data_IF_976067440693
#
_entry.id   IF_976067440693
#
_cell.length_a   1.000
_cell.length_b   1.000
_cell.length_c   1.000
_cell.angle_alpha   90.00
_cell.angle_beta   90.00
_cell.angle_gamma   90.00
#
_symmetry.space_group_name_H-M   'P 1'
#
loop_
_entity.id
_entity.type
_entity.pdbx_description
1 polymer ?
#
# COMPACT_ATOMS: atom_id res chain seq x y z
N UNK A 1 -19.74 -4.70 -1.67
CA UNK A 1 -18.26 -4.27 -1.87
C UNK A 1 -17.48 -4.16 -3.21
N UNK A 2 -16.87 -3.08 -3.44
CA UNK A 2 -16.19 -2.86 -4.66
C UNK A 2 -14.52 -3.45 -4.67
N UNK A 3 -14.34 -4.26 -5.49
CA UNK A 3 -12.96 -4.77 -5.73
C UNK A 3 -12.83 -4.76 -6.92
N UNK A 4 -11.43 -4.46 -7.10
CA UNK A 4 -10.48 -4.24 -8.06
C UNK A 4 -9.38 -5.74 -7.62
N UNK A 5 -9.22 -6.55 -8.66
CA UNK A 5 -7.72 -7.25 -9.00
C UNK A 5 -7.15 -7.12 -9.99
N UNK A 6 -7.66 -6.59 -11.33
CA UNK A 6 -7.61 -6.65 -12.52
C UNK A 6 -7.05 -7.02 -13.88
N UNK A 7 -7.87 -8.46 -13.10
CA UNK A 7 -7.72 -9.51 -13.86
C UNK A 7 -8.78 -9.77 -15.16
N UNK A 8 -9.52 -9.02 -15.25
CA UNK A 8 -10.13 -8.81 -16.01
C UNK A 8 -9.41 -7.65 -17.53
N UNK A 9 -8.22 -7.26 -17.02
CA UNK A 9 -7.14 -6.64 -17.67
C UNK A 9 -7.77 -5.16 -17.99
N UNK A 10 -8.63 -4.85 -17.39
CA UNK A 10 -9.16 -3.37 -17.37
C UNK A 10 -8.64 -2.54 -15.45
N UNK A 11 -8.92 -1.15 -15.96
CA UNK A 11 -8.77 -0.60 -14.68
C UNK A 11 -10.03 -0.51 -13.80
N UNK A 12 -11.63 -1.27 -14.79
CA UNK A 12 -13.13 -1.50 -14.44
C UNK A 12 -13.56 0.01 -14.27
N UNK A 13 -13.86 0.84 -13.05
CA UNK A 13 -14.35 1.87 -12.98
C UNK A 13 -14.02 3.34 -12.41
N UNK A 14 -12.67 2.97 -12.55
CA UNK A 14 -11.53 3.93 -12.07
C UNK A 14 -11.09 4.91 -13.01
N UNK A 15 -11.18 6.05 -13.38
CA UNK A 15 -11.05 6.98 -14.28
C UNK A 15 -9.51 7.78 -13.65
N UNK A 16 -9.11 7.84 -15.55
CA UNK A 16 -7.66 8.74 -15.44
C UNK A 16 -7.17 9.84 -15.49
N UNK A 17 -6.21 10.70 -15.26
CA UNK A 17 -6.00 11.73 -16.06
C UNK A 17 -5.15 11.95 -16.90
N UNK A 18 -5.28 12.68 -18.19
CA UNK A 18 -4.51 12.44 -19.59
C UNK A 18 -3.24 12.25 -19.91
N UNK A 19 -2.19 12.37 -19.11
CA UNK A 19 -0.66 12.35 -18.63
C UNK A 19 0.29 11.66 -18.74
N UNK A 20 -0.42 10.35 -17.59
CA UNK A 20 0.67 9.52 -17.90
C UNK A 20 -0.30 7.94 -16.92
N UNK A 21 -0.59 7.57 -18.22
CA UNK A 21 -1.90 6.69 -17.52
C UNK A 21 -1.38 5.66 -16.22
N UNK A 22 -2.19 4.71 -15.60
CA UNK A 22 -2.04 3.76 -14.96
C UNK A 22 -2.43 2.65 -16.21
N UNK A 23 -1.51 1.67 -16.08
CA UNK A 23 -1.51 0.83 -16.98
C UNK A 23 -2.01 -1.03 -16.10
N UNK A 24 -2.73 -1.74 -16.66
CA UNK A 24 -2.92 -3.18 -16.69
C UNK A 24 -2.02 -4.14 -16.82
N UNK A 25 -1.14 -4.50 -16.25
CA UNK A 25 -0.61 -6.21 -17.24
C UNK A 25 -0.07 -7.11 -16.16
N UNK A 26 0.67 -7.34 -17.14
CA UNK A 26 0.88 -9.08 -15.84
C UNK A 26 2.45 -9.29 -16.21
N UNK A 27 3.31 -9.73 -14.83
CA UNK A 27 4.50 -10.52 -14.74
C UNK A 27 5.21 -10.91 -15.92
N UNK A 28 4.09 -11.60 -16.81
CA UNK A 28 4.87 -12.01 -18.22
C UNK A 28 5.23 -11.22 -19.22
N UNK A 29 5.27 -9.78 -18.62
CA UNK A 29 5.26 -8.69 -19.66
C UNK A 29 5.87 -8.07 -19.13
N UNK A 30 6.59 -8.37 -18.10
CA UNK A 30 7.18 -7.19 -16.56
C UNK A 30 9.12 -7.42 -17.18
N UNK A 31 9.21 -5.98 -17.33
CA UNK A 31 10.42 -5.85 -17.68
C UNK A 31 11.28 -5.89 -16.08
N UNK A 32 12.75 -6.62 -15.39
CA UNK A 32 13.20 -6.55 -14.39
C UNK A 32 12.94 -4.72 -13.86
N UNK A 33 13.13 -4.04 -12.67
CA UNK A 33 13.06 -3.17 -12.42
C UNK A 33 11.92 -2.23 -12.58
N UNK A 34 11.41 -2.29 -13.52
CA UNK A 34 10.38 -1.54 -14.06
C UNK A 34 8.90 -1.65 -13.75
N UNK A 35 9.04 -2.79 -13.27
CA UNK A 35 7.38 -3.38 -12.94
C UNK A 35 7.44 -4.88 -11.94
N UNK A 36 6.46 -4.95 -10.98
CA UNK A 36 6.24 -6.10 -10.54
C UNK A 36 6.58 -7.73 -11.46
N UNK A 37 6.95 -8.63 -10.74
CA UNK A 37 7.44 -9.81 -11.35
C UNK A 37 6.03 -10.73 -11.61
N UNK A 38 5.58 -11.00 -10.12
CA UNK A 38 4.00 -11.50 -10.03
C UNK A 38 3.24 -10.59 -9.75
N UNK A 39 2.03 -10.83 -9.93
CA UNK A 39 0.80 -10.28 -9.68
C UNK A 39 0.21 -10.73 -7.30
N UNK A 40 -0.07 -10.27 -7.37
CA UNK A 40 -0.26 -10.32 -5.81
C UNK A 40 -1.45 -11.41 -5.75
N UNK A 41 -2.67 -10.97 -6.52
CA UNK A 41 -4.11 -11.72 -6.31
C UNK A 41 -3.59 -13.61 -6.50
N UNK A 42 -2.66 -13.66 -7.69
CA UNK A 42 -2.76 -15.06 -8.08
C UNK A 42 -1.21 -15.90 -7.58
N UNK A 43 -0.49 -14.63 -7.35
CA UNK A 43 0.92 -15.11 -6.47
C UNK A 43 2.05 -15.66 -8.17
N UNK A 44 1.34 -15.23 -9.13
CA UNK A 44 2.28 -15.61 -10.21
C UNK A 44 2.08 -14.91 -11.60
N UNK A 45 3.12 -14.93 -12.69
CA UNK A 45 3.33 -14.33 -13.38
C UNK A 45 2.27 -14.07 -14.94
N UNK A 46 1.28 -14.95 -14.33
CA UNK A 46 -0.13 -14.67 -15.59
C UNK A 46 -1.27 -13.60 -14.76
N UNK A 47 -1.24 -13.76 -13.57
CA UNK A 47 -2.08 -12.54 -13.13
C UNK A 47 -1.85 -11.06 -13.14
N UNK A 48 -2.66 -10.24 -13.05
CA UNK A 48 -2.86 -8.52 -13.29
C UNK A 48 -2.40 -8.10 -12.34
N UNK A 49 -2.07 -6.59 -12.36
CA UNK A 49 -1.70 -5.80 -11.70
C UNK A 49 -2.09 -4.32 -12.16
N UNK A 50 -2.27 -3.30 -11.87
CA UNK A 50 -2.21 -2.19 -12.48
C UNK A 50 -0.88 -1.13 -11.52
N UNK A 51 -0.23 -0.55 -12.68
CA UNK A 51 0.95 -0.17 -12.11
C UNK A 51 1.35 1.30 -13.15
N UNK A 52 2.44 2.09 -12.84
CA UNK A 52 2.97 3.39 -13.01
C UNK A 52 4.43 2.89 -13.31
N UNK A 53 4.89 2.80 -14.83
CA UNK A 53 6.25 2.93 -15.13
C UNK A 53 6.85 3.80 -14.94
N UNK A 54 7.87 4.20 -14.40
CA UNK A 54 8.42 5.28 -13.85
C UNK A 54 10.01 5.21 -14.92
N UNK A 55 10.30 6.24 -15.70
CA UNK A 55 11.08 6.82 -16.75
C UNK A 55 11.78 8.30 -16.87
N UNK A 56 11.41 8.78 -15.68
CA UNK A 56 11.71 10.43 -15.42
C UNK A 56 12.99 10.71 -15.55
N UNK A 57 13.80 11.42 -16.98
CA UNK A 57 14.71 11.65 -17.38
C UNK A 57 14.53 13.73 -16.42
N UNK A 58 13.93 14.27 -16.54
CA UNK A 58 13.76 15.69 -15.61
C UNK A 58 12.48 16.65 -15.99
N UNK A 59 12.26 17.74 -15.60
CA UNK A 59 10.89 18.18 -15.93
C UNK A 59 11.06 18.69 -14.51
N UNK A 60 9.54 19.39 -13.96
CA UNK A 60 8.85 19.34 -12.86
C UNK A 60 8.25 17.80 -12.41
N UNK A 61 7.54 17.58 -11.24
CA UNK A 61 7.18 16.87 -10.48
C UNK A 61 5.55 16.58 -11.44
N UNK A 62 5.01 15.47 -11.87
CA UNK A 62 3.69 15.15 -12.15
C UNK A 62 3.04 14.00 -11.38
N UNK A 63 2.41 13.82 -11.09
CA UNK A 63 1.17 13.18 -10.83
C UNK A 63 0.82 12.25 -11.41
N UNK A 64 0.64 11.05 -11.54
CA UNK A 64 -0.10 9.46 -12.07
C UNK A 64 -1.21 9.06 -11.59
N UNK A 65 -2.32 10.14 -11.46
CA UNK A 65 -3.65 9.99 -10.96
C UNK A 65 -4.83 8.82 -11.68
N UNK A 66 -5.29 7.44 -10.76
CA UNK A 66 -6.41 6.76 -10.70
C UNK A 66 -7.59 7.10 -9.58
N UNK A 67 -8.53 7.09 -9.94
CA UNK A 67 -9.53 8.12 -8.50
C UNK A 67 -11.41 7.36 -9.81
N UNK A 68 -11.83 6.84 -8.49
CA UNK A 68 -13.83 6.95 -8.52
C UNK A 68 -14.11 8.10 -8.35
N UNK A 69 -15.39 8.45 -9.01
CA UNK A 69 -15.64 9.43 -8.51
C UNK A 69 -17.16 9.95 -7.41
N UNK A 70 -17.45 8.48 -6.60
CA UNK A 70 -18.82 8.48 -5.63
C UNK A 70 -18.91 7.19 -4.88
N UNK A 71 -18.12 7.29 -4.07
CA UNK A 71 -18.18 6.70 -2.61
C UNK A 71 -19.55 7.08 -1.76
N UNK A 72 -20.24 5.61 -1.67
CA UNK A 72 -21.54 6.01 -1.39
C UNK A 72 -21.82 6.70 -0.01
N UNK A 73 -22.57 7.44 0.59
CA UNK A 73 -22.89 8.33 1.72
C UNK A 73 -23.63 6.98 2.56
N UNK A 74 -23.05 7.35 4.18
CA UNK A 74 -23.53 6.56 5.07
C UNK A 74 -22.84 5.75 6.76
N UNK A 75 -21.56 5.53 6.23
CA UNK A 75 -20.96 4.68 6.98
C UNK A 75 -19.32 5.17 6.83
N UNK A 76 -18.41 4.80 7.40
CA UNK A 76 -17.08 4.88 7.66
C UNK A 76 -16.72 3.84 6.16
N UNK A 77 -15.96 3.81 5.65
CA UNK A 77 -15.55 3.30 4.67
C UNK A 77 -13.84 2.95 5.03
N UNK A 78 -13.40 1.64 4.47
CA UNK A 78 -12.16 1.21 4.72
C UNK A 78 -11.38 1.02 2.89
N UNK A 79 -10.28 1.98 2.78
CA UNK A 79 -9.62 1.54 1.58
C UNK A 79 -8.75 0.59 1.98
N UNK A 80 -8.74 -0.69 1.65
CA UNK A 80 -7.47 -1.40 1.59
C UNK A 80 -7.39 -2.47 0.50
N UNK A 81 -5.96 -2.68 0.55
CA UNK A 81 -5.49 -2.79 -0.66
C UNK A 81 -4.01 -3.34 -0.54
N UNK A 82 -3.18 -3.89 -1.61
CA UNK A 82 -1.79 -4.20 -2.11
C UNK A 82 -1.06 -3.01 -3.01
N UNK A 83 -0.24 -3.27 -2.37
CA UNK A 83 0.76 -2.04 -3.49
C UNK A 83 2.53 -2.57 -3.30
N UNK A 84 3.70 -1.93 -4.26
CA UNK A 84 4.49 -2.27 -4.54
C UNK A 84 5.52 -1.15 -5.26
N UNK A 85 6.22 -0.62 -4.55
CA UNK A 85 6.99 0.46 -4.81
C UNK A 85 8.73 0.68 -4.98
N UNK A 86 9.24 0.17 -6.37
CA UNK A 86 10.45 0.11 -6.33
C UNK A 86 10.71 1.28 -6.97
N UNK A 87 11.76 1.88 -6.16
CA UNK A 87 12.12 3.30 -6.98
C UNK A 87 13.38 3.64 -6.71
N UNK A 88 14.26 4.39 -7.61
CA UNK A 88 15.50 5.21 -7.02
C UNK A 88 15.53 6.39 -6.39
N UNK A 89 14.43 6.77 -5.93
CA UNK A 89 14.36 8.52 -5.73
C UNK A 89 12.98 8.24 -4.25
N UNK A 90 12.93 9.76 -3.94
CA UNK A 90 11.76 9.80 -3.02
C UNK A 90 10.68 10.07 -3.84
N UNK A 91 9.96 9.44 -4.83
CA UNK A 91 8.97 9.18 -5.77
C UNK A 91 8.02 8.16 -4.14
N UNK A 92 6.78 8.96 -4.16
CA UNK A 92 5.64 9.01 -3.33
C UNK A 92 3.85 8.49 -3.90
N UNK A 93 3.99 7.34 -3.31
CA UNK A 93 2.21 6.80 -3.58
C UNK A 93 1.28 7.46 -2.60
N UNK A 94 0.09 8.44 -3.15
CA UNK A 94 -0.51 8.71 -1.94
C UNK A 94 -1.72 8.34 -2.52
N UNK A 95 -2.48 8.52 -1.18
CA UNK A 95 -4.09 8.49 -1.47
C UNK A 95 -4.53 9.69 -0.97
N UNK A 96 -5.39 10.07 -2.10
CA UNK A 96 -6.30 11.17 -1.59
C UNK A 96 -8.06 11.31 -1.40
N UNK A 97 -8.41 11.89 -1.02
CA UNK A 97 -10.04 12.10 -0.46
C UNK A 97 -10.64 13.45 -0.59
N UNK A 98 -11.35 13.85 -1.85
CA UNK A 98 -12.13 14.83 -2.11
C UNK A 98 -13.73 14.60 -1.40
N UNK A 99 -13.95 15.61 -0.45
CA UNK A 99 -15.24 15.91 -0.60
C UNK A 99 -16.01 16.93 -1.18
N UNK A 100 -16.94 16.29 -1.78
CA UNK A 100 -18.18 17.39 -2.46
C UNK A 100 -16.83 18.22 -3.58
N UNK A 101 -16.91 19.52 -3.09
CA UNK A 101 -15.81 20.67 -3.99
C UNK A 101 -14.93 21.00 -3.52
N UNK A 102 -14.70 20.65 -1.97
CA UNK A 102 -13.71 20.88 -1.05
C UNK A 102 -11.73 20.54 -2.07
N UNK A 103 -10.99 20.87 -1.35
CA UNK A 103 -9.72 20.61 -2.04
C UNK A 103 -9.20 19.29 -1.25
N UNK A 104 -8.71 18.62 -2.48
CA UNK A 104 -7.85 17.03 -2.17
C UNK A 104 -6.79 16.96 -0.85
N UNK A 105 -7.45 16.16 0.06
CA UNK A 105 -6.64 15.48 1.26
C UNK A 105 -6.00 14.77 0.91
N UNK A 106 -4.90 14.51 1.12
CA UNK A 106 -3.94 13.43 1.29
C UNK A 106 -3.67 12.66 2.90
N UNK A 107 -4.89 11.49 2.56
CA UNK A 107 -5.00 10.44 4.39
C UNK A 107 -4.39 9.44 4.04
N UNK A 108 -3.19 9.16 3.54
CA UNK A 108 -1.98 8.28 3.37
C UNK A 108 -0.25 8.45 1.93
N UNK A 109 0.59 8.30 2.39
CA UNK A 109 1.37 8.29 1.86
C UNK A 109 2.28 7.46 2.22
N UNK A 110 3.44 7.17 1.05
CA UNK A 110 4.54 5.50 0.88
C UNK A 110 5.50 6.38 0.48
N UNK A 111 6.53 6.74 0.56
CA UNK A 111 7.47 6.62 0.18
C UNK A 111 8.36 5.41 -0.72
N UNK A 112 8.69 6.07 -1.91
CA UNK A 112 9.50 5.12 -2.47
C UNK A 112 10.71 4.59 -2.01
N UNK A 113 11.03 2.99 -2.15
CA UNK A 113 11.78 2.21 -1.37
C UNK A 113 12.78 1.48 -2.92
N UNK A 114 14.27 1.28 -2.67
CA UNK A 114 15.08 0.68 -2.97
C UNK A 114 15.46 -0.68 -2.67
N UNK A 115 14.90 -1.14 -1.61
CA UNK A 115 14.94 -2.25 -1.26
C UNK A 115 14.10 -3.12 -1.69
N UNK A 116 14.13 -4.52 -1.64
CA UNK A 116 13.87 -5.44 -2.96
C UNK A 116 12.30 -5.94 -2.55
N UNK A 117 11.25 -5.38 -3.51
CA UNK A 117 9.84 -5.17 -3.06
C UNK A 117 9.33 -6.33 -3.24
N UNK A 118 8.71 -6.66 -2.16
CA UNK A 118 7.40 -7.39 -1.51
C UNK A 118 5.90 -6.99 -1.66
N UNK A 119 4.86 -7.25 -2.09
CA UNK A 119 3.14 -6.68 -2.09
C UNK A 119 3.69 -6.48 -0.55
N UNK A 120 3.08 -5.47 -0.04
CA UNK A 120 2.74 -4.99 0.82
C UNK A 120 1.40 -4.07 1.15
N UNK A 121 0.70 -4.70 2.10
CA UNK A 121 -0.67 -4.32 2.58
C UNK A 121 -0.99 -3.19 3.05
N UNK A 122 -1.74 -1.98 2.20
CA UNK A 122 -2.44 -1.51 3.81
C UNK A 122 -3.90 -1.31 3.84
N UNK A 123 -4.88 -0.69 4.61
CA UNK A 123 -5.62 -0.50 5.07
C UNK A 123 -5.44 1.27 5.55
N UNK A 124 -6.54 2.12 4.86
CA UNK A 124 -6.91 3.86 5.04
C UNK A 124 -8.03 3.66 5.59
N UNK A 125 -8.47 4.67 6.69
CA UNK A 125 -9.59 4.91 6.44
C UNK A 125 -10.10 6.61 6.07
N UNK A 126 -10.63 6.36 5.01
CA UNK A 126 -11.87 7.46 3.86
C UNK A 126 -12.03 8.54 4.75
N UNK A 127 -12.18 8.49 5.96
CA UNK A 127 -13.41 9.43 6.07
C UNK A 127 -14.10 10.38 5.66
N UNK A 128 -15.34 9.73 5.01
CA UNK A 128 -16.20 10.33 4.61
C UNK A 128 -16.98 10.91 5.57
N UNK A 129 -17.24 11.86 5.83
CA UNK A 129 -18.60 12.36 6.59
C UNK A 129 -19.54 12.90 6.05
N UNK A 130 -19.35 13.81 5.27
CA UNK A 130 -20.64 14.02 4.37
C UNK A 130 -20.34 14.58 3.17
N UNK A 131 -21.19 14.49 1.92
CA UNK A 131 -21.54 14.01 0.82
C UNK A 131 -20.97 13.21 -0.07
N UNK A 132 -21.22 13.37 -1.60
CA UNK A 132 -20.54 12.44 -2.53
C UNK A 132 -19.23 12.78 -2.17
N UNK A 133 -18.11 11.78 -2.28
CA UNK A 133 -16.26 11.86 -2.04
C UNK A 133 -16.52 10.65 -3.17
N UNK A 134 -14.69 11.71 -3.46
CA UNK A 134 -14.06 11.48 -4.70
C UNK A 134 -12.56 10.65 -3.78
N UNK A 135 -12.17 9.07 -4.28
CA UNK A 135 -11.26 8.98 -3.61
C UNK A 135 -9.92 8.67 -5.10
N UNK A 136 -8.98 9.15 -4.65
CA UNK A 136 -7.94 8.82 -5.87
C UNK A 136 -6.38 8.43 -5.38
N UNK A 137 -5.71 7.47 -6.03
CA UNK A 137 -4.79 6.88 -5.89
C UNK A 137 -3.70 7.51 -6.98
N UNK A 138 -2.92 8.16 -6.49
CA UNK A 138 -1.45 9.12 -7.03
C UNK A 138 0.15 8.72 -7.32
N UNK A 139 0.42 8.40 -8.24
CA UNK A 139 2.24 8.53 -8.26
C UNK A 139 2.51 9.74 -8.23
N UNK A 140 2.98 10.22 -7.35
CA UNK A 140 3.78 11.71 -7.78
C UNK A 140 5.52 11.30 -7.58
N UNK A 141 5.67 11.38 -9.24
CA UNK A 141 6.80 10.92 -9.49
C UNK A 141 7.88 12.37 -10.05
N UNK A 142 8.77 11.89 -9.37
CA UNK A 142 9.92 12.95 -9.01
C UNK A 142 10.95 12.69 -10.43
N UNK A 143 11.58 13.96 -10.98
CA UNK A 143 12.14 14.20 -11.99
C UNK A 143 13.54 13.29 -11.74
N UNK A 144 14.46 12.94 -12.70
CA UNK A 144 15.70 11.77 -12.25
C UNK A 144 15.37 10.77 -11.71
N UNK A 145 14.08 10.02 -12.16
CA UNK A 145 13.74 9.12 -11.48
C UNK A 145 13.65 7.50 -11.95
N UNK A 146 13.63 6.44 -11.74
CA UNK A 146 14.01 5.42 -12.80
C UNK A 146 12.65 4.42 -11.31
N UNK A 147 11.70 3.08 -12.07
CA UNK A 147 11.39 2.44 -11.01
C UNK A 147 9.84 2.24 -11.43
N UNK A 148 9.16 1.48 -10.37
CA UNK A 148 7.14 1.78 -10.74
C UNK A 148 6.81 1.73 -9.42
N UNK A 149 5.43 2.18 -9.55
CA UNK A 149 3.99 1.50 -8.36
C UNK A 149 3.07 1.32 -9.12
N UNK A 150 2.86 0.31 -8.21
CA UNK A 150 1.69 -1.09 -8.36
C UNK A 150 1.05 -1.12 -7.10
N UNK A 151 -0.26 -1.02 -7.68
CA UNK A 151 -1.56 -1.53 -7.20
C UNK A 151 -2.15 -3.12 -7.23
N UNK A 152 -2.58 -3.71 -6.33
CA UNK A 152 -3.78 -4.76 -6.53
C UNK A 152 -4.50 -5.23 -5.47
N UNK A 153 -5.23 -5.67 -5.85
CA UNK A 153 -6.61 -6.56 -4.44
C UNK A 153 -7.01 -4.98 -4.23
N UNK A 154 -7.34 -3.94 -4.71
CA UNK A 154 -8.25 -2.72 -4.35
C UNK A 154 -9.36 -3.03 -3.75
N UNK A 155 -9.85 -2.80 -2.57
CA UNK A 155 -10.88 -2.85 -2.31
C UNK A 155 -11.64 -1.69 -1.47
N UNK A 156 -12.89 -1.73 -1.24
CA UNK A 156 -13.59 -0.56 -0.06
C UNK A 156 -14.35 -1.51 0.70
N UNK A 157 -14.13 -1.47 1.37
CA UNK A 157 -14.94 -1.76 2.49
C UNK A 157 -15.99 -1.20 3.69
N UNK A 158 -17.13 -1.91 4.24
CA UNK A 158 -17.70 -0.98 4.47
C UNK A 158 -17.42 -0.98 5.93
N UNK A 159 -17.42 -0.03 6.84
CA UNK A 159 -16.82 0.28 8.00
C UNK A 159 -15.46 1.07 8.32
N UNK A 160 -15.38 0.72 9.46
CA UNK A 160 -13.55 1.56 9.65
C UNK A 160 -12.75 0.33 9.16
N UNK A 161 -11.63 0.61 9.25
CA UNK A 161 -10.42 -0.09 8.97
C UNK A 161 -10.56 -0.78 10.40
N UNK A 162 -9.84 -2.19 10.04
CA UNK A 162 -9.36 -2.84 11.03
C UNK A 162 -8.13 -1.93 11.86
N UNK A 163 -8.23 -2.04 13.03
CA UNK A 163 -7.27 -1.02 13.62
C UNK A 163 -5.55 -1.78 13.50
N UNK A 164 -4.55 -1.46 12.95
CA UNK A 164 -3.59 -1.84 12.35
C UNK A 164 -3.42 -2.50 13.32
N UNK A 165 -2.93 -4.01 13.44
CA UNK A 165 -2.76 -4.48 14.95
C UNK A 165 -1.47 -3.85 15.08
N UNK A 166 -1.67 -3.15 16.24
CA UNK A 166 -0.55 -3.04 16.81
C UNK A 166 0.80 -3.53 17.64
N UNK A 167 1.37 -4.36 16.55
CA UNK A 167 2.32 -5.72 16.52
C UNK A 167 3.72 -5.45 17.21
N UNK A 168 3.13 -4.65 18.95
CA UNK A 168 3.98 -4.62 19.74
C UNK A 168 4.26 -5.36 20.83
N UNK A 169 3.83 -6.89 20.03
CA UNK A 169 3.65 -8.41 20.86
C UNK A 169 2.79 -8.80 22.19
N UNK A 170 1.76 -7.87 22.50
CA UNK A 170 0.83 -7.82 22.82
C UNK A 170 -0.20 -8.51 22.97
N UNK A 171 -0.36 -8.62 21.58
CA UNK A 171 -1.78 -9.70 21.23
C UNK A 171 -0.87 -11.00 20.94
N UNK A 172 -1.76 -12.36 21.58
CA UNK A 172 -1.51 -13.54 20.90
C UNK A 172 -0.96 -14.30 19.63
N UNK A 173 -1.94 -13.47 18.77
CA UNK A 173 -1.64 -14.13 17.27
C UNK A 173 0.01 -13.37 16.84
N UNK A 174 0.74 -12.86 17.83
CA UNK A 174 1.91 -12.15 17.72
C UNK A 174 2.15 -11.63 16.25
N UNK A 175 0.74 -10.91 15.78
CA UNK A 175 0.85 -10.19 14.30
C UNK A 175 1.19 -11.26 13.05
N UNK A 176 1.09 -12.46 13.55
CA UNK A 176 1.78 -13.27 12.04
C UNK A 176 2.91 -13.46 12.14
N UNK A 177 4.09 -13.08 12.54
CA UNK A 177 5.49 -13.38 13.18
C UNK A 177 5.66 -14.70 13.12
N UNK A 178 6.91 -15.22 12.22
CA UNK A 178 7.24 -16.47 12.34
C UNK A 178 8.99 -16.42 12.69
N UNK A 179 9.41 -17.33 13.81
CA UNK A 179 10.81 -17.56 13.66
C UNK A 179 11.12 -18.34 12.37
N UNK A 180 12.15 -17.58 11.92
CA UNK A 180 12.93 -17.72 10.77
C UNK A 180 14.05 -19.06 10.99
N UNK A 181 13.55 -20.10 10.11
CA UNK A 181 13.33 -21.58 10.27
C UNK A 181 15.27 -21.82 9.93
N UNK A 182 15.61 -20.40 9.16
CA UNK A 182 17.40 -21.26 9.07
C UNK A 182 18.46 -20.34 9.96
N UNK A 183 17.76 -19.10 10.71
CA UNK A 183 18.41 -18.46 11.85
C UNK A 183 19.41 -19.30 13.06
N UNK A 184 20.45 -19.54 13.33
CA UNK A 184 21.08 -19.81 14.20
C UNK A 184 20.64 -19.48 15.84
N UNK A 185 19.29 -18.84 15.96
CA UNK A 185 18.63 -18.44 17.34
C UNK A 185 17.12 -18.52 16.38
N UNK A 186 16.36 -18.91 18.20
CA UNK A 186 15.26 -18.46 18.02
C UNK A 186 14.50 -17.66 18.94
N UNK A 187 13.47 -16.68 18.55
CA UNK A 187 12.86 -15.56 18.94
C UNK A 187 11.58 -16.07 19.95
N UNK A 188 12.01 -16.47 21.33
CA UNK A 188 10.75 -16.59 22.23
C UNK A 188 9.95 -15.26 22.46
N UNK A 189 8.92 -14.89 22.64
CA UNK A 189 8.09 -14.06 23.70
C UNK A 189 7.77 -14.20 25.18
N UNK A 190 8.01 -13.60 26.11
CA UNK A 190 8.29 -13.47 27.11
C UNK A 190 7.66 -12.59 27.55
N UNK A 191 6.38 -12.49 28.55
CA UNK A 191 5.53 -11.91 29.22
C UNK A 191 6.21 -11.41 30.84
N UNK A 192 6.73 -10.53 31.36
CA UNK A 192 7.09 -10.15 32.70
C UNK A 192 7.92 -8.94 32.82
N UNK A 193 7.87 -8.52 34.06
CA UNK A 193 8.53 -7.34 34.28
C UNK A 193 10.15 -7.37 34.54
N UNK A 194 10.64 -6.95 34.26
CA UNK A 194 12.14 -7.07 34.47
C UNK A 194 12.73 -6.55 36.24
N UNK A 195 13.37 -6.91 36.52
CA UNK A 195 13.40 -6.24 38.13
C UNK A 195 14.35 -5.49 38.37
N UNK A 196 14.83 -4.88 37.28
CA UNK A 196 15.79 -3.34 37.62
C UNK A 196 15.17 -2.00 36.73
N UNK A 197 14.75 -1.02 38.10
CA UNK A 197 14.69 -0.19 37.62
C UNK A 197 15.08 0.91 36.75
N UNK A 198 16.00 0.92 36.04
CA UNK A 198 16.83 1.42 34.85
C UNK A 198 17.05 0.56 33.59
N UNK A 199 16.52 -0.33 32.97
CA UNK A 199 16.88 -1.35 32.08
C UNK A 199 15.50 -1.98 31.39
N UNK A 200 14.22 -1.70 32.28
CA UNK A 200 13.30 -2.67 31.79
C UNK A 200 12.53 -1.60 30.68
N UNK A 201 11.90 -1.88 30.07
CA UNK A 201 10.60 -1.03 29.40
C UNK A 201 9.79 -1.63 29.76
N UNK A 202 9.19 -0.57 30.12
CA UNK A 202 7.17 -0.83 30.32
C UNK A 202 6.75 -1.16 29.08
N UNK A 203 6.75 -3.08 29.08
CA UNK A 203 5.99 -4.03 28.21
C UNK A 203 7.12 -4.10 26.74
N UNK A 204 7.08 -5.50 26.22
CA UNK A 204 8.14 -5.68 25.91
C UNK A 204 8.94 -6.13 25.82
N UNK A 205 9.87 -6.84 26.31
CA UNK A 205 11.10 -7.31 25.60
C UNK A 205 11.66 -8.48 25.44
N UNK A 206 12.03 -8.67 24.14
CA UNK A 206 12.88 -10.18 23.89
C UNK A 206 13.78 -10.54 24.82
N UNK A 207 14.12 -12.04 25.09
CA UNK A 207 15.28 -12.58 24.91
C UNK A 207 16.26 -13.40 24.02
N UNK A 208 17.37 -13.53 23.51
CA UNK A 208 17.99 -13.79 22.87
C UNK A 208 18.60 -15.03 23.57
N UNK A 209 18.54 -16.25 23.24
CA UNK A 209 18.55 -17.72 23.91
C UNK A 209 20.03 -18.52 22.84
#
# INVERSE_FOLDING_TARGET
>A
AFEWDFEDGTLGDWQQEEQTPWVVASGQTAVYGKAPLADHTRQNVLGKYAYVPIDATGGPIYYSTIGIRSIPRGVPYCLDFWYQAFISSDTVLNVYMQNGTAEHTNIWRRPGTTARDQWTHSSVNLGVNHGTAHLSISAAVVPRSTGYVAIDDVRILNGACPSARVCDFEDDSICGYQNDATADFTWSRHKGSTSSSTTGATNGMFKRK
#
